data_IF_464534864870
#
_entry.id   IF_464534864870
#
_cell.length_a   1.000
_cell.length_b   1.000
_cell.length_c   1.000
_cell.angle_alpha   90.00
_cell.angle_beta   90.00
_cell.angle_gamma   90.00
#
_symmetry.space_group_name_H-M   'P 1'
#
loop_
_entity.id
_entity.type
_entity.pdbx_description
1 polymer ?
#
# COMPACT_ATOMS: atom_id res chain seq x y z
N UNK A 1 9.57 -32.38 -6.66
CA UNK A 1 11.23 -31.63 -7.35
C UNK A 1 10.39 -31.65 -8.73
N UNK A 2 9.46 -29.87 -9.12
CA UNK A 2 8.87 -29.72 -10.24
C UNK A 2 10.11 -29.10 -10.94
N UNK A 3 9.65 -30.09 -12.07
CA UNK A 3 10.97 -30.10 -13.25
C UNK A 3 10.39 -29.11 -14.83
N UNK A 4 9.38 -28.07 -14.07
CA UNK A 4 8.73 -26.89 -15.19
C UNK A 4 9.46 -25.16 -14.11
N UNK A 5 10.33 -24.81 -14.91
CA UNK A 5 10.88 -23.29 -14.53
C UNK A 5 9.67 -22.31 -14.53
N UNK A 6 9.14 -22.50 -13.82
CA UNK A 6 8.00 -21.16 -13.74
C UNK A 6 7.96 -20.60 -12.72
N UNK A 7 8.37 -19.50 -12.79
CA UNK A 7 8.80 -18.59 -11.36
C UNK A 7 7.81 -18.51 -11.10
N UNK A 8 7.39 -18.47 -9.24
CA UNK A 8 5.88 -17.97 -8.52
C UNK A 8 5.72 -16.59 -8.54
N UNK A 9 4.53 -16.02 -9.13
CA UNK A 9 4.44 -14.82 -9.51
C UNK A 9 3.63 -14.35 -8.33
N UNK A 10 4.13 -13.60 -7.37
CA UNK A 10 3.59 -12.85 -5.94
C UNK A 10 1.68 -12.21 -6.48
N UNK A 11 0.92 -13.12 -5.60
CA UNK A 11 -0.42 -12.39 -5.69
C UNK A 11 -0.65 -11.20 -5.94
N UNK A 12 -1.46 -10.61 -6.88
CA UNK A 12 -1.66 -8.80 -6.71
C UNK A 12 -1.67 -8.94 -4.85
N UNK A 13 -2.34 -9.72 -4.26
CA UNK A 13 -3.12 -9.51 -3.07
C UNK A 13 -1.94 -9.56 -1.54
N UNK A 14 -0.82 -10.57 -2.76
CA UNK A 14 0.53 -10.35 -1.57
C UNK A 14 1.06 -8.85 -1.92
N UNK A 15 1.68 -8.43 -3.62
CA UNK A 15 2.34 -7.37 -3.96
C UNK A 15 1.42 -6.16 -2.93
N UNK A 16 0.30 -6.06 -3.47
CA UNK A 16 -0.72 -5.01 -2.28
C UNK A 16 -0.18 -5.20 -0.37
N UNK A 17 0.11 -5.98 -0.37
CA UNK A 17 0.22 -5.58 1.18
C UNK A 17 1.53 -5.32 1.15
N UNK A 18 2.39 -5.75 0.68
CA UNK A 18 4.06 -5.47 0.61
C UNK A 18 3.94 -3.80 0.22
N UNK A 19 2.87 -3.54 -0.28
CA UNK A 19 3.46 -2.13 -1.13
C UNK A 19 2.80 -1.15 0.27
N UNK A 20 1.41 -1.69 0.66
CA UNK A 20 1.08 -1.11 2.03
C UNK A 20 2.13 -1.46 3.45
N UNK A 21 2.67 -1.87 3.62
CA UNK A 21 4.00 -2.15 4.16
C UNK A 21 4.98 -0.70 4.61
N UNK A 22 5.66 -0.35 3.41
CA UNK A 22 6.40 0.35 2.38
C UNK A 22 5.66 1.61 2.07
N UNK A 23 5.03 1.75 1.96
CA UNK A 23 3.86 2.89 1.48
C UNK A 23 2.95 3.21 2.36
N UNK A 24 1.83 4.32 2.08
CA UNK A 24 0.53 4.55 3.01
C UNK A 24 -0.52 4.71 1.97
N UNK A 25 -1.41 3.63 2.20
CA UNK A 25 -2.88 3.49 1.59
C UNK A 25 -3.15 4.65 0.13
N UNK A 26 -2.69 6.16 0.85
CA UNK A 26 -3.42 7.05 -0.47
C UNK A 26 -2.50 7.05 -1.30
N UNK A 27 -0.91 6.95 -1.26
CA UNK A 27 -0.05 7.16 -2.08
C UNK A 27 0.03 5.74 -3.03
N UNK A 28 -0.38 4.64 -2.28
CA UNK A 28 -0.45 3.40 -3.09
C UNK A 28 -1.88 3.75 -4.02
N UNK A 29 -2.79 4.09 -3.39
CA UNK A 29 -3.88 4.52 -4.11
C UNK A 29 -3.52 5.58 -5.42
N UNK A 30 -3.35 6.47 -4.95
CA UNK A 30 -2.39 6.72 -6.47
C UNK A 30 -1.87 6.18 -7.56
N UNK A 31 -0.76 5.55 -6.87
CA UNK A 31 0.58 5.06 -7.70
C UNK A 31 -0.79 3.75 -8.39
N UNK A 32 -1.45 2.94 -8.19
CA UNK A 32 -2.30 2.06 -8.94
C UNK A 32 -3.72 2.61 -9.03
N UNK A 33 -3.67 3.83 -9.50
CA UNK A 33 -5.21 4.26 -9.56
C UNK A 33 -6.53 3.35 -8.89
N UNK A 34 -6.10 3.26 -7.76
CA UNK A 34 -7.01 2.11 -7.21
C UNK A 34 -8.20 3.16 -6.31
N UNK A 35 -9.41 3.04 -6.10
CA UNK A 35 -9.99 3.54 -4.95
C UNK A 35 -9.44 3.15 -3.84
N UNK A 36 -9.58 4.49 -2.87
CA UNK A 36 -8.62 4.93 -1.75
C UNK A 36 -9.55 3.58 -0.26
N UNK A 37 -10.55 3.52 -0.20
CA UNK A 37 -11.31 2.64 0.31
C UNK A 37 -10.59 0.74 0.02
N UNK A 38 -10.16 0.40 -1.14
CA UNK A 38 -9.98 -0.84 -1.51
C UNK A 38 -8.21 -0.81 -0.76
N UNK A 39 -7.36 -0.19 -0.80
CA UNK A 39 -6.19 -0.12 -0.37
C UNK A 39 -5.82 0.06 1.24
N UNK A 40 -6.93 1.17 1.58
CA UNK A 40 -7.26 1.43 3.30
C UNK A 40 -7.17 -0.18 3.88
N UNK A 41 -7.78 -1.05 3.57
CA UNK A 41 -8.35 -2.19 3.68
C UNK A 41 -6.94 -3.23 3.83
N UNK A 42 -6.17 -3.06 2.76
CA UNK A 42 -4.87 -3.98 3.04
C UNK A 42 -4.24 -3.06 3.58
N UNK A 43 -4.01 -1.87 3.65
CA UNK A 43 -3.07 -1.01 4.74
C UNK A 43 -3.31 -1.70 6.21
N UNK A 44 -4.37 -1.80 6.52
CA UNK A 44 -5.23 -2.28 8.15
C UNK A 44 -4.98 -3.24 8.18
N UNK A 45 -4.62 -3.83 7.26
CA UNK A 45 -3.85 -5.94 7.39
C UNK A 45 -2.08 -5.71 7.33
N UNK A 46 -1.20 -4.31 7.00
CA UNK A 46 -0.20 -4.21 6.90
C UNK A 46 0.02 -3.93 8.12
N UNK A 47 -0.64 -3.56 9.01
CA UNK A 47 -0.57 -2.68 10.69
C UNK A 47 0.88 -1.82 10.82
N UNK A 48 1.09 -0.83 9.80
CA UNK A 48 2.18 -0.20 10.11
C UNK A 48 1.36 0.79 10.44
N UNK A 49 2.18 2.16 11.06
CA UNK A 49 2.18 3.36 11.67
C UNK A 49 2.50 3.90 10.45
N UNK A 50 1.30 5.02 9.96
CA UNK A 50 1.60 6.13 9.74
C UNK A 50 1.32 7.49 10.08
N UNK A 51 1.22 7.28 11.65
CA UNK A 51 0.74 8.68 11.90
C UNK A 51 1.99 10.03 11.78
N UNK A 52 3.06 9.73 11.38
CA UNK A 52 3.95 10.56 11.07
C UNK A 52 3.45 11.00 9.63
N UNK A 53 2.95 10.48 8.67
CA UNK A 53 2.52 10.43 7.08
C UNK A 53 1.24 11.12 7.22
N UNK A 54 0.47 10.99 8.30
CA UNK A 54 -0.98 11.65 8.38
C UNK A 54 -0.63 13.03 8.88
N UNK A 55 0.73 12.98 9.84
CA UNK A 55 0.64 14.49 10.25
C UNK A 55 1.39 15.60 9.27
N UNK A 56 2.54 14.75 8.88
CA UNK A 56 3.27 16.20 7.39
C UNK A 56 1.39 16.32 6.21
N UNK A 57 0.99 15.19 6.21
CA UNK A 57 0.19 15.71 5.09
C UNK A 57 -1.16 16.71 5.61
N UNK A 58 -1.13 16.76 6.86
CA UNK A 58 -2.73 17.54 7.53
C UNK A 58 -1.53 18.72 7.79
N UNK A 59 -0.74 19.00 7.93
CA UNK A 59 0.21 19.85 8.83
C UNK A 59 1.12 20.61 7.17
N UNK A 60 0.90 20.21 6.06
CA UNK A 60 1.53 21.09 5.21
C UNK A 60 0.81 22.34 5.02
N UNK A 61 1.51 23.50 4.61
CA UNK A 61 1.42 25.14 4.73
C UNK A 61 0.27 25.64 3.79
N UNK A 62 -0.12 25.18 2.82
CA UNK A 62 -0.88 25.23 1.70
C UNK A 62 -2.40 24.50 1.38
N UNK A 63 -3.19 23.96 2.72
CA UNK A 63 -4.25 23.90 2.19
C UNK A 63 -5.69 24.10 3.31
N UNK A 64 -5.36 25.72 3.17
CA UNK A 64 -6.38 25.84 4.07
C UNK A 64 -7.36 27.09 2.49
#
# INVERSE_FOLDING_TARGET
MSDFDIPVRISRNSALHILTEDLPAPVVAELLGSHIHAVSRWANYARRDWARYLDARTNWPNRR
#
